data_IF_111337084178
#
_entry.id   IF_111337084178
#
_cell.length_a   1.000
_cell.length_b   1.000
_cell.length_c   1.000
_cell.angle_alpha   90.00
_cell.angle_beta   90.00
_cell.angle_gamma   90.00
#
_symmetry.space_group_name_H-M   'P 1'
#
loop_
_entity.id
_entity.type
_entity.pdbx_description
1 polymer ?
#
# COMPACT_ATOMS: atom_id res chain seq x y z
N UNK A 1 18.63 -24.15 -27.14
CA UNK A 1 19.57 -22.56 -27.31
C UNK A 1 19.08 -22.46 -28.64
N UNK A 2 19.45 -23.28 -29.61
CA UNK A 2 19.25 -22.63 -31.05
C UNK A 2 17.69 -22.41 -31.97
N UNK A 3 16.72 -23.11 -31.43
CA UNK A 3 15.42 -23.01 -31.64
C UNK A 3 14.88 -21.27 -30.36
N UNK A 4 15.54 -21.17 -29.23
CA UNK A 4 14.86 -20.23 -28.84
C UNK A 4 15.84 -18.41 -29.38
N UNK A 5 16.94 -19.02 -30.13
CA UNK A 5 18.26 -17.91 -30.85
C UNK A 5 17.45 -17.51 -32.06
N UNK A 6 16.57 -18.35 -32.83
CA UNK A 6 15.77 -18.36 -33.61
C UNK A 6 14.71 -17.80 -33.29
N UNK A 7 13.83 -18.08 -32.72
CA UNK A 7 12.38 -17.31 -32.48
C UNK A 7 13.04 -15.51 -31.80
N UNK A 8 14.14 -15.27 -31.12
CA UNK A 8 14.50 -14.39 -30.58
C UNK A 8 14.61 -13.16 -31.74
N UNK A 9 15.59 -13.87 -33.08
CA UNK A 9 16.13 -13.02 -33.95
C UNK A 9 14.57 -12.54 -34.68
N UNK A 10 13.86 -13.61 -35.58
CA UNK A 10 12.51 -13.69 -35.96
C UNK A 10 11.70 -12.17 -34.79
N UNK A 11 11.44 -12.23 -33.59
CA UNK A 11 10.78 -11.18 -33.00
C UNK A 11 11.65 -9.54 -32.83
N UNK A 12 13.02 -9.71 -33.19
CA UNK A 12 13.80 -8.66 -33.10
C UNK A 12 13.93 -8.33 -34.99
N UNK A 13 13.74 -8.90 -35.48
CA UNK A 13 13.69 -8.15 -36.92
C UNK A 13 12.58 -8.23 -37.88
N UNK A 14 11.68 -9.22 -37.78
CA UNK A 14 10.46 -8.94 -37.94
C UNK A 14 9.09 -8.96 -37.18
N UNK A 15 8.83 -8.09 -36.51
CA UNK A 15 8.08 -7.97 -35.38
C UNK A 15 6.86 -7.29 -36.14
N UNK A 16 6.39 -7.03 -37.09
CA UNK A 16 5.21 -6.17 -37.71
C UNK A 16 4.30 -7.42 -38.13
N UNK A 17 5.18 -8.55 -38.88
CA UNK A 17 4.56 -9.54 -39.53
C UNK A 17 4.23 -10.58 -38.36
N UNK A 18 4.57 -10.99 -37.27
CA UNK A 18 4.34 -11.43 -36.14
C UNK A 18 3.17 -10.79 -35.26
N UNK A 19 3.29 -9.30 -35.49
CA UNK A 19 1.78 -8.68 -34.79
C UNK A 19 0.45 -8.94 -36.10
N UNK A 20 1.00 -8.75 -36.86
CA UNK A 20 -0.45 -9.32 -37.75
C UNK A 20 -0.88 -10.55 -38.02
N UNK A 21 0.49 -11.00 -37.66
CA UNK A 21 0.05 -13.03 -37.61
C UNK A 21 -0.64 -13.06 -36.31
N UNK A 22 -0.64 -12.13 -35.31
CA UNK A 22 -0.94 -12.72 -33.78
C UNK A 22 -2.16 -12.73 -33.74
N UNK A 23 -2.16 -11.07 -34.02
CA UNK A 23 -2.91 -10.09 -33.77
C UNK A 23 -4.14 -9.62 -34.89
N UNK A 24 -3.69 -10.03 -36.00
CA UNK A 24 -4.56 -9.53 -37.45
C UNK A 24 -4.37 -7.18 -37.36
N UNK A 25 -3.15 -7.36 -36.30
CA UNK A 25 -3.67 -5.85 -36.92
C UNK A 25 -2.00 -5.42 -38.08
N UNK A 26 -2.55 -4.55 -38.77
CA UNK A 26 -1.69 -3.73 -39.81
C UNK A 26 -0.68 -2.53 -38.99
N UNK A 27 0.49 -2.45 -38.91
CA UNK A 27 1.58 -1.77 -37.91
C UNK A 27 2.15 -0.92 -38.88
N UNK A 28 2.17 0.16 -38.71
CA UNK A 28 2.43 1.42 -39.78
C UNK A 28 4.42 1.70 -39.20
N UNK A 29 4.02 1.61 -37.68
CA UNK A 29 5.28 2.26 -37.10
C UNK A 29 5.47 0.88 -35.64
N UNK A 30 6.12 0.34 -35.77
CA UNK A 30 6.96 -0.36 -34.42
C UNK A 30 8.23 -0.27 -33.72
N UNK A 31 8.36 -0.44 -32.78
CA UNK A 31 9.67 -0.53 -31.90
C UNK A 31 10.06 -1.55 -31.26
N UNK A 32 11.08 -2.53 -31.52
CA UNK A 32 11.60 -3.03 -30.83
C UNK A 32 12.07 -2.78 -29.15
N UNK A 33 11.44 -3.19 -27.98
CA UNK A 33 12.36 -2.57 -26.55
C UNK A 33 13.43 -3.33 -26.38
N UNK A 34 14.51 -3.03 -25.67
CA UNK A 34 14.97 -4.12 -25.24
C UNK A 34 14.77 -4.87 -23.99
N UNK A 35 15.09 -6.41 -24.33
CA UNK A 35 14.03 -7.41 -23.44
C UNK A 35 14.94 -7.51 -22.12
N UNK A 36 16.28 -6.22 -21.27
CA UNK A 36 16.56 -6.60 -20.29
C UNK A 36 16.05 -5.39 -19.81
N UNK A 37 14.84 -5.76 -18.62
CA UNK A 37 14.70 -4.37 -18.17
C UNK A 37 15.19 -4.29 -16.56
N UNK A 38 15.39 -2.97 -16.41
CA UNK A 38 16.44 -3.18 -15.05
C UNK A 38 15.46 -2.94 -14.26
N UNK A 39 15.21 -3.59 -13.27
CA UNK A 39 14.13 -3.33 -12.37
C UNK A 39 14.97 -2.71 -10.89
N UNK A 40 14.14 -1.32 -10.53
CA UNK A 40 14.70 -0.45 -9.41
C UNK A 40 14.03 -1.58 -8.14
N UNK A 41 14.61 -1.16 -6.77
CA UNK A 41 14.04 -2.12 -5.58
C UNK A 41 13.10 -1.74 -5.34
N UNK A 42 12.18 -2.55 -4.37
CA UNK A 42 10.64 -2.14 -4.55
C UNK A 42 11.38 -1.41 -2.62
N UNK A 43 10.35 -0.59 -2.21
CA UNK A 43 10.32 0.23 -0.89
C UNK A 43 9.16 0.08 -0.30
N UNK A 44 8.71 -1.31 0.32
CA UNK A 44 7.34 -1.53 0.76
C UNK A 44 7.34 -0.63 2.48
N UNK A 45 6.15 -0.05 2.83
CA UNK A 45 6.49 0.32 4.50
C UNK A 45 6.39 -0.51 5.61
N UNK A 46 6.09 -1.58 5.21
CA UNK A 46 5.93 -3.00 5.96
C UNK A 46 5.96 -3.89 5.25
N UNK A 47 6.80 -5.19 5.61
CA UNK A 47 6.96 -6.34 4.94
C UNK A 47 7.17 -7.90 5.91
N UNK A 48 6.12 -8.33 6.69
CA UNK A 48 6.11 -9.47 7.66
C UNK A 48 5.85 -10.61 7.20
N UNK A 49 7.04 -11.41 7.51
CA UNK A 49 6.46 -13.07 7.27
C UNK A 49 5.54 -13.68 8.53
N UNK A 50 4.88 -14.49 8.06
CA UNK A 50 4.30 -15.18 9.29
C UNK A 50 4.39 -16.52 9.26
N UNK A 51 5.50 -16.87 10.20
CA UNK A 51 6.22 -18.14 9.63
C UNK A 51 4.92 -19.24 10.18
N UNK A 52 4.38 -19.04 10.64
CA UNK A 52 2.88 -19.86 10.30
C UNK A 52 1.55 -18.75 10.38
N UNK A 53 1.14 -18.92 9.21
CA UNK A 53 1.13 -19.90 8.00
C UNK A 53 2.04 -20.21 7.10
N UNK A 54 3.18 -19.13 7.01
CA UNK A 54 4.06 -19.08 5.81
C UNK A 54 3.51 -18.56 4.66
N UNK A 55 2.90 -17.16 5.27
CA UNK A 55 2.11 -16.17 4.74
C UNK A 55 2.85 -14.52 4.95
N UNK A 56 3.22 -13.97 3.83
CA UNK A 56 3.58 -12.33 3.82
C UNK A 56 2.10 -11.73 4.11
N UNK A 57 2.62 -10.60 5.05
CA UNK A 57 1.85 -9.03 5.22
C UNK A 57 2.82 -8.35 4.66
N UNK A 58 1.96 -7.47 3.46
CA UNK A 58 2.95 -6.19 3.10
C UNK A 58 1.71 -4.98 3.18
N UNK A 59 2.01 -4.70 4.05
CA UNK A 59 1.53 -2.80 4.38
C UNK A 59 1.84 -1.79 3.26
N UNK A 60 1.45 -0.53 3.16
CA UNK A 60 1.46 0.87 2.79
C UNK A 60 0.61 1.51 3.58
N UNK A 61 1.13 2.62 4.02
CA UNK A 61 0.24 3.42 4.49
C UNK A 61 0.65 4.99 3.85
N UNK A 62 -0.68 5.96 3.77
CA UNK A 62 -0.96 6.74 2.54
C UNK A 62 -1.74 7.69 3.46
N UNK A 63 -0.89 9.35 3.29
CA UNK A 63 -1.67 10.32 4.11
C UNK A 63 -2.37 10.77 2.28
N UNK A 64 -1.79 10.78 1.45
CA UNK A 64 -2.48 11.19 0.10
C UNK A 64 -3.01 9.87 -0.92
N UNK A 65 -3.86 10.30 -1.93
CA UNK A 65 -4.44 9.20 -2.74
C UNK A 65 -4.18 9.15 -4.09
N UNK A 66 -2.91 10.28 -4.39
CA UNK A 66 -2.08 10.60 -5.51
C UNK A 66 -1.04 9.60 -5.30
N UNK A 67 -1.00 8.83 -6.08
CA UNK A 67 0.63 8.03 -6.56
C UNK A 67 1.39 8.09 -7.90
N UNK A 68 2.50 8.21 -7.96
CA UNK A 68 3.10 7.50 -9.86
C UNK A 68 4.63 6.83 -8.95
N UNK A 69 4.20 5.64 -9.42
CA UNK A 69 3.03 4.78 -10.36
C UNK A 69 2.00 4.58 -9.41
N UNK A 70 0.56 4.77 -10.04
CA UNK A 70 -1.01 4.45 -8.96
C UNK A 70 -0.48 3.56 -8.77
N UNK A 71 -1.31 3.20 -7.12
CA UNK A 71 -1.44 2.10 -6.34
C UNK A 71 -1.98 0.92 -6.73
N UNK A 72 -2.45 0.97 -7.31
CA UNK A 72 -2.94 -0.68 -8.13
C UNK A 72 -1.73 -1.29 -8.94
N UNK A 73 -1.04 -0.51 -9.42
CA UNK A 73 -0.10 -0.64 -10.36
C UNK A 73 1.30 -0.91 -9.67
N UNK A 74 1.47 -0.40 -8.85
CA UNK A 74 2.36 -0.52 -6.98
C UNK A 74 2.25 -1.77 -6.41
N UNK A 75 1.03 -1.71 -6.20
CA UNK A 75 0.59 -3.18 -5.28
C UNK A 75 0.95 -4.64 -6.04
N UNK A 76 0.56 -4.74 -7.60
CA UNK A 76 0.80 -5.47 -8.52
C UNK A 76 2.15 -5.62 -8.02
N UNK A 77 3.08 -4.52 -8.68
CA UNK A 77 4.83 -4.53 -8.88
C UNK A 77 4.77 -5.25 -7.63
N UNK A 78 4.81 -4.97 -6.28
CA UNK A 78 5.36 -5.72 -5.19
C UNK A 78 4.79 -7.03 -4.92
N UNK A 79 3.43 -7.41 -5.42
CA UNK A 79 3.34 -8.82 -5.51
C UNK A 79 4.16 -9.46 -6.02
N UNK A 80 4.29 -9.46 -7.76
CA UNK A 80 4.94 -9.82 -8.21
C UNK A 80 6.39 -10.23 -7.62
N UNK A 81 7.23 -9.44 -7.20
CA UNK A 81 8.67 -9.38 -6.62
C UNK A 81 8.44 -10.34 -5.44
N UNK A 82 7.36 -10.38 -4.90
CA UNK A 82 7.31 -11.14 -3.49
C UNK A 82 7.28 -12.02 -3.64
N UNK A 83 6.61 -12.93 -4.41
CA UNK A 83 5.99 -13.89 -5.40
C UNK A 83 7.00 -15.09 -5.35
N UNK A 84 7.65 -14.16 -6.41
CA UNK A 84 9.35 -14.46 -7.17
C UNK A 84 9.93 -14.75 -6.20
N UNK A 85 10.41 -13.75 -5.07
CA UNK A 85 11.23 -14.26 -4.10
C UNK A 85 10.99 -14.83 -3.09
N UNK A 86 9.85 -15.14 -2.74
CA UNK A 86 9.37 -15.89 -1.44
C UNK A 86 8.70 -17.20 -1.39
N UNK A 87 7.73 -17.37 -2.72
CA UNK A 87 6.75 -18.34 -3.40
C UNK A 87 5.58 -18.77 -2.07
N UNK A 88 5.29 -17.70 -1.72
CA UNK A 88 3.91 -17.76 -0.14
C UNK A 88 2.65 -17.11 -0.69
N UNK A 89 1.90 -17.69 -0.30
CA UNK A 89 0.71 -16.26 -0.06
C UNK A 89 1.38 -14.85 0.38
N UNK A 90 0.47 -13.95 0.11
CA UNK A 90 0.57 -12.62 0.46
C UNK A 90 -0.74 -11.94 -0.07
N UNK A 91 -0.75 -11.74 1.37
CA UNK A 91 -2.04 -10.38 1.43
C UNK A 91 -1.44 -8.61 2.00
N UNK A 92 -1.80 -7.92 0.91
CA UNK A 92 -1.51 -6.73 0.83
C UNK A 92 -2.55 -5.64 1.00
N UNK A 93 -2.27 -5.07 2.19
CA UNK A 93 -3.32 -4.15 2.71
C UNK A 93 -2.24 -2.53 2.40
N UNK A 94 -3.17 -1.38 2.17
CA UNK A 94 -3.18 -0.09 1.87
C UNK A 94 -3.80 0.36 2.97
N UNK A 95 -3.36 1.71 3.73
CA UNK A 95 -3.78 2.19 4.83
C UNK A 95 -3.87 3.64 4.53
N UNK A 96 -5.02 4.30 4.32
CA UNK A 96 -4.87 5.73 4.38
C UNK A 96 -5.69 6.15 5.80
N UNK A 97 -4.14 7.48 6.09
CA UNK A 97 -4.00 7.97 7.14
C UNK A 97 -4.76 9.02 7.33
N UNK A 98 -5.23 9.71 6.39
CA UNK A 98 -6.24 11.21 6.52
C UNK A 98 -7.06 11.33 5.31
N UNK A 99 -8.32 11.52 5.96
CA UNK A 99 -9.45 11.65 5.20
C UNK A 99 -9.79 12.72 4.03
N UNK A 100 -10.29 12.26 3.12
CA UNK A 100 -10.13 13.18 1.83
C UNK A 100 -11.30 12.56 0.84
N UNK A 101 -12.07 13.19 0.10
CA UNK A 101 -13.20 13.23 -0.91
C UNK A 101 -12.62 12.27 -2.11
N UNK A 102 -11.29 12.40 -1.97
CA UNK A 102 -10.57 11.45 -3.51
C UNK A 102 -11.68 10.07 -3.47
N UNK A 103 -12.29 9.58 -4.43
CA UNK A 103 -12.97 8.55 -4.95
C UNK A 103 -11.86 7.44 -5.23
N UNK A 104 -10.25 7.39 -4.93
CA UNK A 104 -8.98 6.69 -5.51
C UNK A 104 -8.78 5.92 -4.10
N UNK A 105 -9.23 6.41 -2.90
CA UNK A 105 -9.51 5.64 -1.40
C UNK A 105 -10.10 4.57 -1.39
N UNK A 106 -11.11 4.20 -2.37
CA UNK A 106 -11.96 3.26 -2.72
C UNK A 106 -11.68 2.39 -3.53
N UNK A 107 -10.05 2.49 -4.64
CA UNK A 107 -9.68 1.53 -5.42
C UNK A 107 -8.42 0.63 -4.78
N UNK A 108 -9.41 -0.80 -4.78
CA UNK A 108 -8.83 -1.77 -3.94
C UNK A 108 -7.94 -2.87 -4.97
N UNK A 109 -8.32 -2.95 -6.92
CA UNK A 109 -7.73 -3.31 -7.55
C UNK A 109 -6.86 -2.74 -8.55
N UNK A 110 -6.24 -3.40 -9.56
CA UNK A 110 -5.72 -2.84 -10.64
C UNK A 110 -6.89 -3.31 -11.31
N UNK A 111 -7.39 -3.47 -12.63
CA UNK A 111 -7.99 -3.76 -13.32
C UNK A 111 -8.08 -3.51 -14.82
N UNK A 112 -7.25 -4.68 -15.62
CA UNK A 112 -7.02 -4.20 -17.01
C UNK A 112 -7.66 -5.45 -17.62
N UNK A 113 -7.52 -5.51 -19.20
CA UNK A 113 -8.30 -6.68 -20.25
C UNK A 113 -8.23 -7.77 -19.59
N UNK A 114 -6.51 -7.90 -19.79
CA UNK A 114 -5.90 -9.57 -18.78
C UNK A 114 -5.40 -9.69 -17.55
N UNK A 115 -5.62 -8.30 -16.83
CA UNK A 115 -4.61 -8.33 -15.50
C UNK A 115 -5.66 -7.98 -14.54
N UNK A 116 -5.86 -8.32 -13.99
CA UNK A 116 -6.62 -7.73 -12.46
C UNK A 116 -5.80 -8.58 -11.21
N UNK A 117 -5.25 -7.21 -10.57
CA UNK A 117 -4.57 -8.04 -8.86
C UNK A 117 -5.39 -6.84 -8.01
N UNK A 118 -5.96 -7.64 -6.71
CA UNK A 118 -6.66 -7.18 -5.88
C UNK A 118 -6.12 -7.03 -4.42
N UNK A 119 -6.46 -5.81 -3.42
CA UNK A 119 -5.51 -5.62 -2.27
C UNK A 119 -6.36 -5.25 -1.57
N UNK A 120 -6.41 -5.34 -0.48
CA UNK A 120 -7.19 -4.08 0.57
C UNK A 120 -6.87 -2.95 1.09
N UNK A 121 -8.05 -2.13 0.98
CA UNK A 121 -8.08 -0.76 1.48
C UNK A 121 -8.68 -0.47 2.49
N UNK A 122 -8.00 -0.18 4.00
CA UNK A 122 -8.19 0.41 4.98
C UNK A 122 -8.09 2.09 5.05
N UNK A 123 -9.55 2.41 5.84
CA UNK A 123 -9.27 3.93 5.47
C UNK A 123 -9.61 4.12 7.25
N UNK A 124 -8.73 5.52 7.72
CA UNK A 124 -8.94 4.87 9.60
C UNK A 124 -9.95 6.05 9.77
N UNK A 125 -9.92 7.17 8.91
CA UNK A 125 -11.39 7.25 9.50
C UNK A 125 -13.03 7.10 9.54
N UNK A 126 -13.00 5.74 8.81
CA UNK A 126 -14.58 4.60 8.49
C UNK A 126 -14.27 3.97 9.84
N UNK A 127 -12.69 3.50 10.70
CA UNK A 127 -12.97 2.95 11.92
C UNK A 127 -13.43 2.83 12.84
N UNK A 128 -14.06 1.84 13.22
CA UNK A 128 -14.32 1.77 14.88
C UNK A 128 -13.17 2.17 15.90
N UNK A 129 -13.09 3.08 16.21
CA UNK A 129 -12.29 3.56 17.54
C UNK A 129 -11.64 2.38 18.75
N UNK A 130 -12.74 2.08 18.92
CA UNK A 130 -12.85 0.66 20.07
C UNK A 130 -12.03 0.17 20.23
N UNK A 131 -11.24 -0.64 19.03
CA UNK A 131 -10.55 -1.78 18.96
C UNK A 131 -8.70 -1.29 18.77
N UNK A 132 -8.41 0.55 18.53
CA UNK A 132 -7.27 1.37 19.16
C UNK A 132 -7.76 1.76 20.24
N UNK A 133 -8.48 1.88 20.61
CA UNK A 133 -8.16 2.76 22.35
C UNK A 133 -8.28 1.06 23.42
N UNK A 134 -8.67 -0.15 23.07
CA UNK A 134 -8.23 -1.48 23.65
C UNK A 134 -6.97 -1.74 23.37
N UNK A 135 -5.94 -1.12 23.32
CA UNK A 135 -4.70 -1.65 22.84
C UNK A 135 -3.43 -0.12 22.64
N UNK A 136 -2.87 -0.17 23.52
CA UNK A 136 -1.74 0.98 23.54
C UNK A 136 -1.07 1.03 22.46
N UNK A 137 -0.45 0.15 21.83
CA UNK A 137 0.29 0.19 20.82
C UNK A 137 -0.56 0.78 19.72
N UNK A 138 -1.30 0.33 19.49
CA UNK A 138 -2.41 1.03 18.36
C UNK A 138 -3.18 2.50 18.65
N UNK A 139 -3.11 3.50 20.01
CA UNK A 139 -3.13 4.92 20.23
C UNK A 139 -3.21 5.29 19.38
N UNK A 140 -2.28 5.69 18.76
CA UNK A 140 -2.02 6.53 17.61
C UNK A 140 -2.63 6.58 16.61
N UNK A 141 -3.30 5.28 16.12
CA UNK A 141 -4.40 5.16 14.62
C UNK A 141 -6.11 5.76 15.39
N UNK A 142 -5.99 5.23 16.70
CA UNK A 142 -7.31 6.15 17.18
C UNK A 142 -7.83 7.45 16.99
N UNK A 143 -6.33 8.42 17.16
CA UNK A 143 -6.72 9.66 16.86
C UNK A 143 -7.62 9.96 15.58
N UNK A 144 -6.78 9.41 14.69
CA UNK A 144 -7.47 9.16 13.32
C UNK A 144 -8.86 7.95 12.77
N UNK A 145 -9.69 7.58 13.46
CA UNK A 145 -10.19 6.90 13.63
C UNK A 145 -11.75 7.50 13.36
N UNK A 146 -13.03 7.08 12.88
CA UNK A 146 -14.22 7.55 12.78
C UNK A 146 -14.60 7.84 14.26
N UNK A 147 -14.97 9.45 14.56
CA UNK A 147 -15.96 9.78 15.48
C UNK A 147 -16.84 10.97 15.19
N UNK A 148 -17.97 11.06 15.42
CA UNK A 148 -19.18 12.32 15.99
C UNK A 148 -18.44 13.16 16.58
N UNK A 149 -17.66 12.94 17.80
CA UNK A 149 -16.95 13.55 18.70
C UNK A 149 -15.20 14.06 18.46
N UNK A 150 -14.50 14.58 17.57
CA UNK A 150 -13.07 14.24 17.04
C UNK A 150 -12.29 15.10 18.80
N UNK A 151 -13.01 15.65 19.04
CA UNK A 151 -12.47 16.30 20.60
C UNK A 151 -12.25 15.79 21.54
N UNK A 152 -13.18 14.46 21.66
CA UNK A 152 -13.49 14.01 22.96
C UNK A 152 -12.87 12.83 22.44
N UNK A 153 -12.88 12.24 21.19
CA UNK A 153 -12.06 11.08 21.15
C UNK A 153 -10.35 11.07 21.52
N UNK A 154 -10.06 12.45 20.75
CA UNK A 154 -8.70 12.66 21.26
C UNK A 154 -8.36 12.96 22.70
N UNK A 155 -9.23 13.61 23.29
CA UNK A 155 -9.02 13.54 24.82
C UNK A 155 -9.22 11.72 25.52
N UNK A 156 -9.68 10.85 24.96
CA UNK A 156 -9.69 9.33 25.17
C UNK A 156 -8.44 9.01 24.96
N UNK A 157 -8.08 8.89 23.73
CA UNK A 157 -6.64 8.51 23.97
C UNK A 157 -6.05 9.48 24.66
N UNK A 158 -6.00 10.49 24.60
CA UNK A 158 -4.63 11.27 25.54
C UNK A 158 -4.77 10.19 26.97
N UNK A 159 -6.25 10.51 27.44
CA UNK A 159 -6.44 9.85 28.39
C UNK A 159 -5.51 8.38 29.15
N UNK A 160 -5.94 7.65 27.46
CA UNK A 160 -5.29 6.34 27.49
C UNK A 160 -4.10 6.21 27.47
N UNK A 161 -3.49 6.88 26.96
CA UNK A 161 -1.91 6.75 26.83
C UNK A 161 -0.98 7.25 28.19
N UNK A 162 -1.83 8.05 28.84
CA UNK A 162 -1.30 8.50 30.26
C UNK A 162 -1.26 7.04 31.29
N UNK A 163 -2.45 6.24 30.46
CA UNK A 163 -2.41 4.63 31.73
C UNK A 163 -1.06 4.08 31.21
N UNK A 164 -0.15 4.65 30.37
CA UNK A 164 0.37 3.44 30.15
C UNK A 164 1.77 3.86 31.18
N UNK A 165 1.71 2.33 31.60
CA UNK A 165 2.73 2.20 33.16
C UNK A 165 4.39 2.14 32.72
N UNK A 166 4.85 1.48 31.60
CA UNK A 166 6.17 1.58 30.67
C UNK A 166 6.67 2.91 30.43
N UNK A 167 7.75 3.62 31.11
CA UNK A 167 8.25 4.57 30.55
C UNK A 167 8.45 4.86 29.50
N UNK A 168 9.66 3.90 28.48
CA UNK A 168 10.12 3.85 27.09
C UNK A 168 8.56 3.40 25.97
N UNK A 169 7.68 2.67 26.68
CA UNK A 169 6.61 2.44 25.80
C UNK A 169 5.62 3.81 25.98
N UNK A 170 5.49 4.21 26.90
CA UNK A 170 4.66 5.65 26.89
C UNK A 170 5.41 6.97 26.58
N UNK A 171 6.82 7.12 26.47
CA UNK A 171 7.70 8.00 25.75
C UNK A 171 6.85 7.59 24.04
N UNK A 172 7.15 6.99 23.71
CA UNK A 172 7.32 6.17 22.13
C UNK A 172 5.52 6.49 21.68
N UNK A 173 4.90 6.22 22.57
CA UNK A 173 3.79 5.68 22.15
C UNK A 173 3.28 7.41 21.89
N UNK A 174 3.23 7.95 23.29
CA UNK A 174 2.84 8.96 23.37
C UNK A 174 3.33 10.36 21.59
N UNK A 175 4.69 10.39 21.58
CA UNK A 175 5.36 10.82 20.81
C UNK A 175 4.48 10.16 18.95
N UNK A 176 4.52 9.12 18.60
CA UNK A 176 3.69 8.25 17.73
C UNK A 176 2.17 9.29 17.90
N UNK A 177 1.26 9.39 18.73
CA UNK A 177 0.05 9.56 19.01
C UNK A 177 -0.28 11.02 18.25
N UNK A 178 0.85 11.93 18.99
CA UNK A 178 1.64 13.45 18.90
C UNK A 178 1.26 14.18 17.27
N UNK A 179 1.88 13.02 16.78
CA UNK A 179 2.41 13.19 15.35
C UNK A 179 1.37 12.75 14.30
N UNK A 180 0.79 11.52 15.01
CA UNK A 180 -0.38 11.06 13.98
C UNK A 180 -1.93 12.18 13.93
N UNK A 181 -2.15 12.26 14.93
CA UNK A 181 -2.69 13.50 15.79
C UNK A 181 -3.08 14.77 14.96
N UNK A 182 -1.06 15.18 14.47
CA UNK A 182 -1.25 16.60 13.60
C UNK A 182 -1.97 16.06 12.20
N UNK A 183 -2.36 14.83 11.44
CA UNK A 183 -2.85 14.87 10.09
C UNK A 183 -4.40 15.19 10.46
N UNK A 184 -5.11 15.27 11.18
CA UNK A 184 -6.40 16.01 11.54
C UNK A 184 -6.75 16.90 12.41
N UNK A 185 -6.31 17.16 13.73
CA UNK A 185 -6.27 17.96 14.46
C UNK A 185 -4.76 19.12 14.16
N UNK A 186 -5.47 20.53 15.16
CA UNK A 186 -4.51 21.84 15.18
C UNK A 186 -3.55 21.56 16.71
N UNK A 187 -1.89 22.05 15.88
CA UNK A 187 -1.31 21.38 17.00
C UNK A 187 -1.62 22.30 18.79
N UNK A 188 -2.58 23.40 18.82
CA UNK A 188 -2.86 24.04 20.09
C UNK A 188 -3.67 22.85 20.93
N UNK A 189 -4.30 22.36 20.52
CA UNK A 189 -5.48 21.19 21.08
C UNK A 189 -4.48 19.85 21.13
N UNK A 190 -4.13 19.85 20.37
CA UNK A 190 -2.89 18.56 21.11
C UNK A 190 -1.87 18.56 21.64
N UNK A 191 -1.38 19.79 22.61
CA UNK A 191 -0.43 20.30 23.33
C UNK A 191 -1.40 20.56 24.48
N UNK A 192 -2.80 20.89 24.84
CA UNK A 192 -3.90 21.24 25.51
C UNK A 192 -3.87 20.05 26.52
N UNK A 193 -4.00 18.81 25.35
CA UNK A 193 -4.59 17.85 25.98
C UNK A 193 -3.00 16.63 26.19
#
# INVERSE_FOLDING_TARGET
MAYDNICKYLAENYPADLVRWLHGIEVTEISVLKTELNTEPIHADSLTLLQTPNQILQWEFQTLPASKPSLPLRMLKYWVRLKEKYDCPIEQVVIFLKSTRSEKVYTNQLLETNTSHRYRVIRLWEQDPEQFLANPALLPFATLAFSESPTRLLEQVAAAVDRIEEPLAFTNISACTQLLAGLRFDQRLITEL
#
